data_IF_890832323587
#
_entry.id   IF_890832323587
#
_cell.length_a   1.000
_cell.length_b   1.000
_cell.length_c   1.000
_cell.angle_alpha   90.00
_cell.angle_beta   90.00
_cell.angle_gamma   90.00
#
_symmetry.space_group_name_H-M   'P 1'
#
loop_
_entity.id
_entity.type
_entity.pdbx_description
1 polymer ?
#
# COMPACT_ATOMS: atom_id res chain seq x y z
N UNK A 1 17.23 -24.52 -36.07
CA UNK A 1 16.67 -25.02 -37.16
C UNK A 1 15.19 -24.30 -37.75
N UNK A 2 14.77 -22.76 -37.67
CA UNK A 2 15.75 -21.71 -36.53
C UNK A 2 15.09 -20.91 -36.25
N UNK A 3 15.17 -19.74 -35.42
CA UNK A 3 16.04 -18.80 -35.16
C UNK A 3 16.11 -18.00 -36.39
N UNK A 4 16.10 -16.46 -35.40
CA UNK A 4 16.02 -15.45 -36.77
C UNK A 4 15.78 -14.41 -35.63
N UNK A 5 17.11 -14.01 -35.27
CA UNK A 5 17.78 -12.49 -34.70
C UNK A 5 17.02 -11.09 -35.04
N UNK A 6 17.01 -10.22 -33.90
CA UNK A 6 16.31 -8.72 -34.37
C UNK A 6 17.74 -8.48 -34.62
N UNK A 7 17.77 -7.03 -35.45
CA UNK A 7 18.59 -5.84 -35.59
C UNK A 7 18.27 -4.93 -35.33
N UNK A 8 19.58 -4.43 -34.16
CA UNK A 8 19.52 -3.07 -33.51
C UNK A 8 20.08 -2.22 -34.83
N UNK A 9 19.82 -1.02 -34.96
CA UNK A 9 20.87 -0.16 -35.04
C UNK A 9 20.15 1.44 -34.18
N UNK A 10 21.63 2.07 -33.36
CA UNK A 10 21.08 3.05 -33.09
C UNK A 10 22.23 3.99 -33.71
N UNK A 11 22.05 5.50 -34.07
CA UNK A 11 22.92 6.29 -34.24
C UNK A 11 22.04 7.79 -34.18
N UNK A 12 23.01 8.90 -33.39
CA UNK A 12 22.97 10.21 -33.47
C UNK A 12 23.57 11.12 -34.51
N UNK A 13 23.21 12.34 -34.60
CA UNK A 13 23.88 13.94 -35.07
C UNK A 13 23.03 14.61 -33.96
N UNK A 14 23.88 15.53 -33.66
CA UNK A 14 24.03 16.81 -33.10
C UNK A 14 23.56 18.12 -33.36
N UNK A 15 23.49 19.19 -32.55
CA UNK A 15 23.56 20.57 -32.24
C UNK A 15 22.46 21.36 -33.26
N UNK A 16 22.08 22.63 -32.74
CA UNK A 16 22.23 23.20 -31.83
C UNK A 16 21.05 24.56 -31.85
N UNK A 17 20.87 25.64 -31.09
CA UNK A 17 21.99 26.83 -30.29
C UNK A 17 21.06 27.52 -29.93
N UNK A 18 21.49 28.20 -28.88
CA UNK A 18 20.95 29.80 -28.52
C UNK A 18 19.38 30.07 -27.82
N UNK A 19 19.17 31.02 -26.98
CA UNK A 19 19.65 32.19 -26.17
C UNK A 19 18.85 32.61 -25.15
N UNK A 20 19.22 33.49 -24.25
CA UNK A 20 18.40 34.27 -23.54
C UNK A 20 17.40 33.99 -22.16
N UNK A 21 18.19 33.78 -20.95
CA UNK A 21 17.19 34.78 -19.91
C UNK A 21 16.02 35.76 -19.72
N UNK A 22 15.81 35.78 -18.77
CA UNK A 22 15.30 36.98 -18.00
C UNK A 22 14.60 36.95 -16.54
N UNK A 23 14.73 37.12 -15.30
CA UNK A 23 13.70 37.92 -14.38
C UNK A 23 13.20 37.12 -13.26
N UNK A 24 13.82 36.72 -12.06
CA UNK A 24 12.85 36.74 -11.00
C UNK A 24 11.98 37.47 -10.41
N UNK A 25 11.20 36.50 -9.32
CA UNK A 25 10.38 37.46 -8.40
C UNK A 25 9.91 36.45 -7.56
N UNK A 26 9.99 36.37 -5.83
CA UNK A 26 9.98 35.85 -4.80
C UNK A 26 8.46 36.51 -4.12
N UNK A 27 7.66 35.38 -3.33
CA UNK A 27 6.70 35.85 -2.38
C UNK A 27 7.10 35.70 -1.02
N UNK A 28 6.95 36.41 -0.57
CA UNK A 28 6.86 36.61 1.62
C UNK A 28 6.26 35.47 1.74
N UNK A 29 6.40 34.71 3.12
CA UNK A 29 5.80 34.31 4.18
C UNK A 29 5.46 35.22 5.13
N UNK A 30 3.73 35.10 5.24
CA UNK A 30 3.07 35.19 6.18
C UNK A 30 3.15 34.95 7.86
N UNK A 31 3.49 35.81 9.05
CA UNK A 31 3.96 35.38 10.62
C UNK A 31 2.43 35.01 10.83
N UNK A 32 2.59 34.40 11.88
CA UNK A 32 1.09 34.11 12.86
C UNK A 32 1.78 34.27 14.37
N UNK A 33 0.57 35.26 15.24
CA UNK A 33 1.33 36.15 16.39
C UNK A 33 1.77 35.01 17.81
N UNK A 34 2.03 35.76 18.29
CA UNK A 34 2.95 35.00 19.79
C UNK A 34 1.41 34.57 21.34
N UNK A 35 0.42 35.26 20.81
CA UNK A 35 -0.34 35.39 21.93
C UNK A 35 -0.92 33.32 22.49
N UNK A 36 -0.73 32.66 21.38
CA UNK A 36 -1.51 31.54 21.75
C UNK A 36 -0.88 30.62 22.54
N UNK A 37 1.09 30.94 22.79
CA UNK A 37 1.49 29.95 23.30
C UNK A 37 1.75 30.40 24.90
N UNK A 38 1.64 31.46 25.58
CA UNK A 38 1.40 31.84 26.74
C UNK A 38 -0.14 32.06 27.41
N UNK A 39 -1.07 31.29 27.01
CA UNK A 39 -2.04 30.50 27.37
C UNK A 39 -1.86 29.32 27.88
N UNK A 40 -0.86 28.38 27.05
CA UNK A 40 -0.71 27.38 27.30
C UNK A 40 0.09 26.81 28.22
N UNK A 41 1.02 27.98 28.89
CA UNK A 41 2.15 27.84 29.88
C UNK A 41 1.64 27.92 30.93
N UNK A 42 0.23 29.03 31.13
CA UNK A 42 0.33 28.87 32.73
C UNK A 42 -0.96 28.46 33.30
N UNK A 43 -1.52 26.76 32.65
CA UNK A 43 -2.48 25.65 32.54
C UNK A 43 -1.57 24.52 33.28
N UNK A 44 -0.06 25.05 33.72
CA UNK A 44 0.88 23.72 34.05
C UNK A 44 1.24 24.08 35.04
N UNK A 45 1.15 25.38 35.57
CA UNK A 45 1.87 25.76 37.30
C UNK A 45 0.91 25.41 38.74
N UNK A 46 -0.24 25.09 38.15
CA UNK A 46 -1.65 25.14 39.01
C UNK A 46 -1.81 24.00 40.12
N UNK A 47 -1.16 22.77 39.55
CA UNK A 47 -1.26 21.15 40.41
C UNK A 47 -0.07 21.29 40.77
N UNK A 48 0.53 20.69 42.34
CA UNK A 48 1.58 20.15 43.23
C UNK A 48 2.35 21.45 44.20
N UNK A 49 1.98 20.74 45.28
CA UNK A 49 2.76 21.76 45.98
C UNK A 49 4.02 20.60 46.70
N UNK A 50 4.98 21.68 47.39
CA UNK A 50 6.49 20.84 47.35
C UNK A 50 6.87 20.27 48.94
N UNK A 51 7.61 19.40 48.81
CA UNK A 51 8.86 19.07 49.93
C UNK A 51 9.73 19.11 49.36
N UNK A 52 10.80 19.47 50.56
CA UNK A 52 12.45 19.96 50.23
C UNK A 52 13.58 19.48 50.90
N UNK A 53 13.99 18.14 50.61
CA UNK A 53 15.51 18.11 51.25
C UNK A 53 16.11 17.91 49.97
N UNK A 54 17.92 18.19 50.71
CA UNK A 54 18.63 18.37 49.80
C UNK A 54 19.82 17.58 49.26
N UNK A 55 20.36 17.28 47.99
CA UNK A 55 21.31 16.22 47.80
C UNK A 55 22.25 16.50 46.69
N UNK A 56 23.29 16.97 46.82
CA UNK A 56 24.05 17.41 45.74
C UNK A 56 24.68 16.48 44.51
N UNK A 57 24.19 16.05 43.61
CA UNK A 57 24.74 14.89 42.89
C UNK A 57 24.34 16.10 41.39
N UNK A 58 25.34 16.22 41.39
CA UNK A 58 26.02 15.96 39.60
C UNK A 58 25.14 15.25 38.62
N UNK A 59 23.60 15.63 38.55
CA UNK A 59 22.94 15.06 37.51
C UNK A 59 23.21 15.56 35.68
N UNK A 60 24.42 14.59 35.32
CA UNK A 60 24.48 14.76 33.89
C UNK A 60 22.96 15.01 33.41
N UNK A 61 22.76 16.10 32.15
CA UNK A 61 21.88 16.84 31.97
C UNK A 61 21.46 16.31 30.80
N UNK A 62 20.69 15.20 30.86
CA UNK A 62 20.23 14.02 29.59
C UNK A 62 19.50 14.87 28.98
N UNK A 63 19.92 15.64 27.53
CA UNK A 63 18.29 15.80 26.94
C UNK A 63 18.14 15.49 25.94
N UNK A 64 16.43 14.92 26.70
CA UNK A 64 15.89 14.52 25.94
C UNK A 64 15.16 14.76 24.53
N UNK A 65 16.18 14.46 23.68
CA UNK A 65 16.04 14.71 22.25
C UNK A 65 14.24 14.50 21.90
N UNK A 66 14.02 15.40 21.54
CA UNK A 66 12.42 15.83 20.72
C UNK A 66 12.37 13.98 19.83
N UNK A 67 10.62 13.84 19.86
CA UNK A 67 10.71 12.58 18.86
C UNK A 67 10.89 12.99 17.38
N UNK A 68 10.84 13.92 17.15
CA UNK A 68 11.33 14.38 15.81
C UNK A 68 12.64 14.37 15.43
N UNK A 69 13.80 14.56 16.25
CA UNK A 69 15.16 14.33 16.23
C UNK A 69 15.89 13.12 16.50
N UNK A 70 14.49 12.03 17.04
CA UNK A 70 15.07 10.61 16.84
C UNK A 70 14.61 9.93 16.06
N UNK A 71 14.13 10.14 14.50
CA UNK A 71 13.74 10.07 13.47
C UNK A 71 14.47 10.48 12.27
N UNK A 72 15.53 11.33 12.79
CA UNK A 72 16.08 12.39 11.66
C UNK A 72 17.56 11.54 11.40
N UNK A 73 17.53 11.24 10.22
CA UNK A 73 19.32 10.26 9.80
C UNK A 73 20.21 11.20 10.34
N UNK A 74 21.27 10.94 11.32
CA UNK A 74 22.16 11.88 11.27
C UNK A 74 23.43 12.38 10.01
N UNK A 75 24.04 13.85 10.06
CA UNK A 75 24.60 13.91 9.27
C UNK A 75 26.48 12.80 8.45
N UNK A 76 26.75 12.77 9.60
CA UNK A 76 27.46 11.37 9.74
C UNK A 76 27.22 10.39 8.97
N UNK A 77 26.09 10.00 8.64
CA UNK A 77 24.99 9.39 7.64
C UNK A 77 24.88 9.63 6.79
N UNK A 78 24.03 10.87 6.37
CA UNK A 78 23.92 11.23 5.30
C UNK A 78 24.73 11.90 4.13
N UNK A 79 25.90 12.13 4.77
CA UNK A 79 27.31 13.37 4.01
C UNK A 79 28.55 12.13 3.94
N UNK A 80 27.92 10.72 4.51
CA UNK A 80 29.25 9.92 4.05
C UNK A 80 29.48 9.44 2.86
N UNK A 81 30.55 9.66 2.47
CA UNK A 81 31.25 9.87 0.84
C UNK A 81 31.07 8.59 0.68
N UNK A 82 31.44 7.24 1.44
CA UNK A 82 31.56 5.59 0.96
C UNK A 82 29.93 4.99 0.72
N UNK A 83 29.23 5.37 1.82
CA UNK A 83 27.63 5.08 2.11
C UNK A 83 27.02 6.00 0.94
N UNK A 84 27.78 7.30 -0.21
CA UNK A 84 27.32 7.63 -0.93
C UNK A 84 27.72 7.06 -2.22
N UNK A 85 28.87 6.76 -2.28
CA UNK A 85 29.58 6.06 -3.09
C UNK A 85 28.78 4.92 -3.44
N UNK A 86 28.87 3.51 -2.65
CA UNK A 86 28.15 2.30 -2.40
C UNK A 86 26.32 2.78 -2.57
N UNK A 87 26.06 3.84 -2.46
CA UNK A 87 24.13 3.80 -3.05
C UNK A 87 24.14 4.08 -4.66
N UNK A 88 25.35 4.34 -4.97
CA UNK A 88 25.51 4.78 -6.40
C UNK A 88 25.55 3.36 -7.33
N UNK A 89 25.75 1.98 -6.90
CA UNK A 89 25.30 1.45 -7.40
C UNK A 89 23.96 0.54 -7.89
N UNK A 90 22.99 1.58 -6.56
CA UNK A 90 21.78 1.54 -6.91
C UNK A 90 21.03 2.02 -7.92
N UNK A 91 19.83 1.77 -8.72
CA UNK A 91 18.73 2.86 -9.72
C UNK A 91 18.64 4.07 -9.20
N UNK A 92 19.24 5.31 -10.09
CA UNK A 92 19.23 6.25 -8.57
C UNK A 92 18.10 7.49 -9.00
N UNK A 93 17.20 7.01 -9.66
CA UNK A 93 15.62 7.11 -9.35
C UNK A 93 14.61 6.55 -8.66
N UNK A 94 15.03 5.43 -7.70
CA UNK A 94 14.56 4.35 -6.47
C UNK A 94 15.01 5.08 -5.25
N UNK A 95 14.59 5.62 -4.61
CA UNK A 95 14.91 6.26 -3.14
C UNK A 95 14.92 5.09 -2.03
N UNK A 96 16.05 4.18 -2.29
CA UNK A 96 15.50 2.78 -1.03
C UNK A 96 16.05 3.32 0.24
N UNK A 97 16.27 4.77 0.27
CA UNK A 97 16.33 5.11 1.84
C UNK A 97 17.49 4.64 2.98
N UNK A 98 18.34 3.82 2.13
CA UNK A 98 19.51 3.03 2.68
C UNK A 98 20.13 3.60 4.18
N UNK A 99 20.89 5.63 3.89
CA UNK A 99 20.87 5.79 5.61
C UNK A 99 20.35 5.74 6.52
N UNK A 100 18.74 5.73 6.61
CA UNK A 100 17.36 5.51 7.00
C UNK A 100 17.63 3.77 7.65
N UNK A 101 17.49 2.93 7.05
CA UNK A 101 18.03 1.61 7.63
C UNK A 101 19.57 1.62 7.97
N UNK A 102 20.50 2.17 7.85
CA UNK A 102 21.52 1.97 8.28
C UNK A 102 21.62 2.70 9.85
N UNK A 103 21.33 4.08 10.07
CA UNK A 103 20.76 4.59 11.30
C UNK A 103 19.76 4.00 12.08
N UNK A 104 18.92 3.22 11.23
CA UNK A 104 18.27 2.25 12.71
C UNK A 104 18.71 1.02 12.63
N UNK A 105 19.49 0.41 12.14
CA UNK A 105 20.39 -0.93 12.23
C UNK A 105 21.29 -0.53 13.52
N UNK A 106 21.67 0.88 13.38
CA UNK A 106 23.07 1.29 14.54
C UNK A 106 22.06 1.84 15.89
N UNK A 107 20.82 2.55 15.89
CA UNK A 107 20.00 2.67 16.85
C UNK A 107 19.15 1.69 18.04
N UNK A 108 19.01 0.52 16.70
CA UNK A 108 18.43 -0.65 17.65
C UNK A 108 19.59 -1.51 17.73
N UNK A 109 20.96 -0.98 17.87
CA UNK A 109 21.83 -2.17 17.78
C UNK A 109 21.63 -3.74 17.65
N UNK A 110 21.01 -4.03 16.21
CA UNK A 110 20.04 -4.82 15.77
C UNK A 110 21.74 -6.35 15.22
N UNK A 111 21.56 -7.17 15.43
CA UNK A 111 22.29 -8.27 14.88
C UNK A 111 21.99 -8.86 13.77
N UNK A 112 20.20 -9.18 13.50
CA UNK A 112 20.43 -9.66 12.61
C UNK A 112 18.72 -9.05 11.91
N UNK A 113 19.04 -8.25 10.67
CA UNK A 113 18.46 -7.71 9.91
C UNK A 113 17.19 -8.87 8.70
N UNK A 114 16.08 -8.76 8.45
CA UNK A 114 15.09 -9.43 7.93
C UNK A 114 15.29 -8.27 6.71
N UNK A 115 15.37 -8.99 5.32
CA UNK A 115 14.97 -7.29 4.37
C UNK A 115 14.04 -8.42 3.58
N UNK A 116 12.51 -8.13 3.30
CA UNK A 116 11.64 -8.37 2.15
C UNK A 116 11.40 -7.13 1.43
N UNK A 117 11.54 -8.19 0.26
CA UNK A 117 11.16 -7.59 -1.24
C UNK A 117 10.29 -7.59 -2.24
N UNK A 118 8.61 -6.87 -2.97
CA UNK A 118 8.44 -8.07 -3.78
C UNK A 118 9.47 -8.23 -4.94
N UNK A 119 9.01 -8.99 -5.70
CA UNK A 119 9.43 -9.81 -6.85
C UNK A 119 10.35 -8.83 -7.86
N UNK A 120 9.94 -7.61 -7.85
CA UNK A 120 10.15 -6.67 -9.17
C UNK A 120 11.50 -5.54 -8.48
N UNK A 121 11.88 -5.58 -6.44
CA UNK A 121 13.05 -5.24 -6.42
C UNK A 121 13.98 -5.99 -5.59
N UNK A 122 13.87 -7.63 -5.99
CA UNK A 122 14.31 -8.64 -5.42
C UNK A 122 15.47 -8.91 -6.05
N UNK A 123 15.97 -7.79 -7.24
CA UNK A 123 17.33 -8.17 -8.22
C UNK A 123 18.07 -7.21 -7.30
N UNK A 124 17.60 -6.08 -6.22
CA UNK A 124 18.59 -5.37 -5.70
C UNK A 124 18.73 -5.98 -4.27
N UNK A 125 18.56 -7.31 -3.93
CA UNK A 125 18.41 -7.03 -2.30
C UNK A 125 20.24 -7.99 -1.91
N UNK A 126 20.50 -8.32 -3.04
CA UNK A 126 22.41 -8.67 -2.60
C UNK A 126 22.81 -7.56 -2.15
N UNK A 127 22.74 -6.50 -3.86
CA UNK A 127 23.23 -5.26 -3.18
C UNK A 127 23.12 -4.37 -2.35
N UNK A 128 22.13 -4.47 -1.89
CA UNK A 128 21.28 -4.08 -0.36
C UNK A 128 22.26 -4.39 0.57
N UNK A 129 22.09 -6.00 0.85
CA UNK A 129 22.48 -6.75 2.11
C UNK A 129 23.84 -6.35 2.04
N UNK A 130 24.68 -6.07 1.38
CA UNK A 130 26.27 -6.09 0.90
C UNK A 130 26.39 -4.88 1.33
N UNK A 131 25.72 -3.81 1.19
CA UNK A 131 26.02 -2.30 1.67
C UNK A 131 25.65 -2.15 3.12
N UNK A 132 24.64 -2.77 3.91
CA UNK A 132 23.62 -2.89 4.79
C UNK A 132 25.06 -3.33 5.60
N UNK A 133 25.76 -4.93 5.52
CA UNK A 133 27.13 -5.43 6.03
C UNK A 133 28.16 -4.53 6.39
N UNK A 134 28.22 -4.07 4.91
CA UNK A 134 29.51 -3.25 4.98
C UNK A 134 29.45 -1.96 5.94
N UNK A 135 28.66 -1.40 5.99
CA UNK A 135 28.32 0.33 7.08
C UNK A 135 27.37 -0.09 8.00
N UNK A 136 27.19 -1.45 8.48
CA UNK A 136 27.01 -2.29 9.90
C UNK A 136 27.30 -3.27 10.36
N UNK A 137 28.43 -3.69 10.48
CA UNK A 137 29.51 -4.71 10.64
C UNK A 137 29.32 -5.81 11.73
N UNK A 138 28.13 -5.60 12.85
CA UNK A 138 27.30 -6.46 13.81
C UNK A 138 26.11 -6.78 13.79
N UNK A 139 25.77 -6.39 12.22
CA UNK A 139 24.83 -7.01 12.19
C UNK A 139 24.72 -8.11 10.57
N UNK A 140 24.35 -9.41 10.60
CA UNK A 140 23.83 -9.93 9.13
C UNK A 140 22.56 -9.56 9.04
N UNK A 141 22.26 -9.81 7.48
CA UNK A 141 21.12 -9.52 6.79
C UNK A 141 20.66 -11.00 6.37
N UNK A 142 19.63 -10.75 6.32
CA UNK A 142 18.74 -12.43 5.99
C UNK A 142 17.44 -11.77 4.86
N UNK A 143 17.78 -12.01 3.58
CA UNK A 143 16.85 -11.95 2.28
C UNK A 143 15.60 -12.53 2.72
N UNK A 144 14.33 -12.25 2.92
CA UNK A 144 13.09 -13.31 2.84
C UNK A 144 13.21 -13.62 1.44
N UNK A 145 13.20 -15.01 0.74
CA UNK A 145 12.49 -15.38 -0.47
C UNK A 145 11.45 -15.44 -0.62
N UNK A 146 10.39 -15.29 0.00
CA UNK A 146 8.98 -15.70 -0.16
C UNK A 146 8.04 -14.81 -1.08
N UNK A 147 7.16 -14.72 -1.69
CA UNK A 147 6.48 -13.91 -2.48
C UNK A 147 5.74 -12.95 -1.92
N UNK A 148 5.92 -11.70 -2.09
CA UNK A 148 5.50 -10.24 -1.35
C UNK A 148 4.82 -9.47 -1.71
N UNK A 149 3.20 -9.51 -2.73
CA UNK A 149 2.63 -8.74 -3.29
C UNK A 149 2.11 -7.71 -3.13
N UNK A 150 2.08 -7.29 -1.65
CA UNK A 150 2.22 -5.75 -1.37
C UNK A 150 2.34 -5.63 0.46
N UNK A 151 1.25 -4.26 0.48
CA UNK A 151 2.06 -3.95 1.94
C UNK A 151 0.98 -4.97 3.11
N UNK A 152 0.23 -5.74 2.75
CA UNK A 152 -0.31 -6.98 3.42
C UNK A 152 0.25 -8.09 3.50
N UNK A 153 1.29 -8.33 3.05
CA UNK A 153 2.04 -9.34 2.98
C UNK A 153 3.63 -9.30 3.64
N UNK A 154 4.03 -8.27 4.76
CA UNK A 154 4.99 -7.98 5.83
C UNK A 154 4.48 -9.45 6.53
N UNK A 155 5.93 -10.01 6.50
CA UNK A 155 6.16 -10.98 7.28
C UNK A 155 6.93 -10.87 8.29
N UNK A 156 6.55 -10.32 9.49
CA UNK A 156 6.73 -9.95 10.80
C UNK A 156 7.24 -11.29 11.16
N UNK A 157 5.99 -12.52 11.55
CA UNK A 157 6.05 -14.01 11.86
C UNK A 157 6.95 -14.44 11.56
N UNK A 158 7.60 -14.76 10.01
CA UNK A 158 9.40 -15.72 10.19
C UNK A 158 10.26 -14.95 10.17
N UNK A 159 10.46 -13.59 10.14
CA UNK A 159 11.28 -12.56 10.61
C UNK A 159 11.76 -12.71 12.31
N UNK A 160 10.99 -12.59 13.16
CA UNK A 160 10.56 -12.79 14.47
C UNK A 160 10.85 -14.58 15.04
N UNK A 161 10.59 -15.65 13.88
CA UNK A 161 10.86 -16.80 14.25
C UNK A 161 11.72 -17.00 13.84
N UNK A 162 12.88 -16.49 13.00
CA UNK A 162 14.41 -16.65 12.54
C UNK A 162 14.97 -15.73 13.67
N UNK A 163 14.45 -15.32 14.87
CA UNK A 163 15.44 -14.49 15.35
C UNK A 163 16.10 -12.95 15.13
N UNK A 164 15.41 -12.27 14.07
CA UNK A 164 15.83 -11.12 13.48
C UNK A 164 15.20 -9.73 14.85
N UNK A 165 15.60 -9.15 14.84
CA UNK A 165 15.90 -7.75 15.89
C UNK A 165 15.20 -6.81 14.75
N UNK A 166 15.16 -6.89 13.74
CA UNK A 166 14.35 -5.94 12.41
C UNK A 166 14.10 -6.27 11.62
N UNK A 167 12.71 -6.00 11.16
CA UNK A 167 12.37 -6.21 10.01
C UNK A 167 12.39 -5.04 8.81
N UNK A 168 13.00 -4.86 7.53
CA UNK A 168 13.08 -3.99 6.62
C UNK A 168 12.00 -4.36 5.54
N UNK A 169 11.00 -3.68 5.45
CA UNK A 169 9.73 -4.00 4.06
C UNK A 169 9.97 -2.96 3.35
N UNK A 170 10.08 -3.17 1.95
CA UNK A 170 10.57 -2.23 0.73
C UNK A 170 9.38 -2.44 0.33
N UNK A 171 9.43 -1.20 -0.88
CA UNK A 171 8.40 -0.76 -2.19
C UNK A 171 6.96 -0.45 -1.03
N UNK A 172 6.51 -0.59 -0.34
CA UNK A 172 4.99 -0.70 0.34
C UNK A 172 4.84 0.32 1.66
N UNK A 173 3.81 0.97 1.59
CA UNK A 173 3.04 2.04 2.90
C UNK A 173 3.23 0.77 3.89
N UNK A 174 2.75 1.75 5.14
CA UNK A 174 2.69 0.94 6.38
C UNK A 174 0.87 0.78 6.54
N UNK A 175 0.36 0.13 5.52
CA UNK A 175 -0.98 -0.05 5.78
C UNK A 175 -1.40 -1.05 6.84
N UNK A 176 -0.31 -2.33 7.40
CA UNK A 176 -0.30 -2.77 8.45
C UNK A 176 0.20 -2.03 9.92
N UNK A 177 0.11 -1.44 10.93
CA UNK A 177 0.63 -0.20 11.41
C UNK A 177 1.79 -0.93 12.25
N UNK A 178 2.83 -0.60 12.58
CA UNK A 178 3.87 -0.98 13.53
C UNK A 178 3.41 -1.41 14.51
N UNK A 179 2.70 -0.80 15.27
CA UNK A 179 2.20 -1.56 16.75
C UNK A 179 1.32 -2.58 16.39
N UNK A 180 1.36 -3.58 15.26
CA UNK A 180 0.56 -4.87 15.50
C UNK A 180 1.67 -5.75 14.73
N UNK A 181 2.95 -5.44 14.58
CA UNK A 181 4.11 -6.52 14.25
C UNK A 181 4.80 -6.52 15.76
N UNK A 182 5.24 -7.84 16.24
CA UNK A 182 6.44 -8.45 17.21
C UNK A 182 7.69 -7.81 17.00
N UNK A 183 8.12 -7.58 16.31
CA UNK A 183 9.60 -6.82 15.84
C UNK A 183 9.82 -5.74 15.54
N UNK A 184 10.65 -5.35 15.85
CA UNK A 184 11.05 -4.00 15.35
C UNK A 184 10.81 -3.79 13.62
N UNK A 185 9.96 -3.01 13.41
CA UNK A 185 9.69 -2.60 11.97
C UNK A 185 9.99 -1.66 10.97
N UNK A 186 10.69 -1.34 9.92
CA UNK A 186 11.16 -0.24 9.04
C UNK A 186 10.30 -0.26 7.44
N UNK A 187 9.82 0.80 7.71
CA UNK A 187 8.68 0.72 6.17
C UNK A 187 10.21 1.74 5.32
N UNK A 188 10.12 1.11 4.09
CA UNK A 188 10.54 1.82 3.12
C UNK A 188 9.88 1.81 1.72
N UNK A 189 9.32 3.13 1.38
CA UNK A 189 7.85 3.56 0.54
C UNK A 189 8.94 3.31 -1.14
N UNK A 190 10.03 3.45 -1.28
CA UNK A 190 10.63 3.44 -2.64
C UNK A 190 10.12 4.27 -3.41
N UNK A 191 10.53 5.65 -3.13
CA UNK A 191 10.01 6.46 -4.12
C UNK A 191 11.03 6.89 -5.61
N UNK A 192 9.76 6.81 -6.48
CA UNK A 192 10.16 6.91 -7.92
C UNK A 192 10.22 7.66 -8.60
N UNK A 193 11.08 8.44 -8.86
CA UNK A 193 11.16 9.75 -9.74
C UNK A 193 11.22 9.24 -10.87
N UNK A 194 10.07 10.09 -11.87
CA UNK A 194 9.95 10.57 -13.34
C UNK A 194 10.09 11.78 -14.14
N UNK A 195 9.95 11.32 -15.12
CA UNK A 195 9.88 12.27 -16.25
C UNK A 195 8.55 13.19 -16.29
N UNK A 196 8.44 14.40 -14.70
CA UNK A 196 7.10 14.48 -14.70
C UNK A 196 6.76 15.78 -16.28
N UNK A 197 8.29 16.35 -17.02
CA UNK A 197 8.11 17.18 -18.00
C UNK A 197 6.93 16.22 -19.09
N UNK A 198 7.59 15.22 -19.33
CA UNK A 198 6.98 14.16 -20.70
C UNK A 198 5.61 14.23 -19.82
N UNK A 199 5.04 13.67 -18.66
CA UNK A 199 3.97 13.43 -18.15
C UNK A 199 2.84 14.30 -18.34
N UNK A 200 3.51 16.02 -18.28
CA UNK A 200 2.60 17.27 -18.17
C UNK A 200 2.23 17.55 -19.33
N UNK A 201 3.40 17.32 -20.73
CA UNK A 201 3.62 17.15 -21.84
C UNK A 201 2.37 16.37 -22.84
N UNK A 202 2.44 15.08 -21.87
CA UNK A 202 1.72 14.24 -22.48
C UNK A 202 0.17 14.16 -22.38
N UNK A 203 -0.43 15.05 -20.78
CA UNK A 203 -1.44 14.78 -20.71
C UNK A 203 -2.22 16.56 -21.43
N UNK A 204 -1.60 17.43 -21.08
CA UNK A 204 -2.34 18.51 -22.35
C UNK A 204 -2.18 18.84 -23.50
N UNK A 205 -1.59 17.54 -24.37
CA UNK A 205 -1.89 17.16 -25.73
C UNK A 205 -3.05 16.48 -25.98
N UNK A 206 -3.44 15.76 -24.87
CA UNK A 206 -4.29 14.87 -25.01
C UNK A 206 -6.07 14.77 -24.28
N UNK A 207 -5.59 15.89 -23.34
CA UNK A 207 -6.79 16.39 -22.37
C UNK A 207 -6.91 17.60 -22.53
N UNK A 208 -8.59 18.17 -22.98
CA UNK A 208 -8.36 19.38 -23.26
C UNK A 208 -8.79 20.07 -21.97
N UNK A 209 -8.06 21.01 -21.70
CA UNK A 209 -7.69 22.32 -20.98
C UNK A 209 -9.20 22.78 -19.98
N UNK A 210 -9.66 23.22 -19.19
CA UNK A 210 -10.45 23.36 -18.11
C UNK A 210 -10.54 22.13 -17.34
N UNK A 211 -10.63 20.61 -18.01
CA UNK A 211 -11.00 19.19 -17.56
C UNK A 211 -10.18 18.92 -15.90
N UNK A 212 -11.08 17.93 -15.12
CA UNK A 212 -10.51 17.89 -13.69
C UNK A 212 -10.44 16.30 -13.95
N UNK A 213 -8.75 16.21 -13.27
CA UNK A 213 -8.71 15.02 -13.00
C UNK A 213 -8.22 14.33 -12.12
N UNK A 214 -9.06 13.21 -12.03
CA UNK A 214 -8.52 12.87 -10.36
C UNK A 214 -7.41 11.66 -10.69
N UNK A 215 -6.26 12.10 -10.26
CA UNK A 215 -4.93 11.56 -10.18
C UNK A 215 -4.56 10.47 -8.87
N UNK A 216 -4.52 8.89 -9.41
CA UNK A 216 -4.08 8.23 -8.36
C UNK A 216 -2.83 7.13 -8.95
N UNK A 217 -2.33 6.38 -8.06
CA UNK A 217 -0.92 6.00 -8.34
C UNK A 217 -0.86 4.57 -7.11
N UNK A 218 0.43 3.82 -7.12
CA UNK A 218 0.72 3.10 -6.15
C UNK A 218 1.59 4.10 -5.02
N UNK A 219 2.21 3.57 -4.14
CA UNK A 219 3.01 4.56 -3.13
C UNK A 219 4.13 4.99 -3.55
N UNK A 220 5.30 4.51 -4.58
CA UNK A 220 6.21 4.71 -5.07
C UNK A 220 6.31 5.95 -5.84
N UNK A 221 4.89 6.38 -6.66
CA UNK A 221 4.85 7.36 -7.07
C UNK A 221 3.95 8.76 -6.51
N UNK A 222 4.06 8.62 -5.10
CA UNK A 222 3.20 9.46 -4.22
C UNK A 222 3.43 10.48 -3.83
N UNK A 223 5.08 11.08 -3.82
CA UNK A 223 5.82 12.48 -4.31
C UNK A 223 5.83 13.27 -5.49
N UNK A 224 5.39 12.52 -6.65
CA UNK A 224 4.79 13.10 -8.48
C UNK A 224 2.89 13.39 -7.87
N UNK A 225 2.66 12.63 -7.19
CA UNK A 225 0.80 12.75 -7.54
C UNK A 225 0.65 14.27 -6.73
N UNK A 226 1.71 14.27 -5.47
CA UNK A 226 1.39 15.96 -4.66
C UNK A 226 2.36 16.57 -5.30
N UNK A 227 3.27 17.09 -6.23
CA UNK A 227 3.60 17.75 -6.21
C UNK A 227 3.88 18.22 -8.10
N UNK A 228 2.79 17.35 -8.83
CA UNK A 228 2.83 18.00 -10.22
C UNK A 228 1.63 18.78 -10.62
N UNK A 229 0.71 19.01 -9.53
CA UNK A 229 -0.02 20.32 -9.20
C UNK A 229 0.11 21.31 -10.65
N UNK A 230 1.05 22.54 -9.97
CA UNK A 230 1.21 23.65 -10.58
C UNK A 230 1.65 23.38 -11.74
N UNK A 231 2.14 22.28 -12.41
CA UNK A 231 2.84 22.38 -14.12
C UNK A 231 0.93 21.58 -15.00
N UNK A 232 0.63 20.91 -14.15
CA UNK A 232 -0.54 20.87 -14.73
C UNK A 232 -1.84 21.55 -14.82
N UNK A 233 -1.97 22.82 -13.71
CA UNK A 233 -2.61 23.72 -13.42
C UNK A 233 -1.89 24.95 -14.42
N UNK A 234 -0.83 24.75 -14.84
CA UNK A 234 -0.23 25.39 -15.97
C UNK A 234 -0.81 25.77 -17.32
N UNK A 235 -0.86 24.49 -17.62
CA UNK A 235 -1.42 23.99 -18.60
C UNK A 235 -2.96 24.07 -18.94
N UNK A 236 -3.89 24.59 -17.66
CA UNK A 236 -5.56 24.50 -17.54
C UNK A 236 -6.03 23.50 -17.19
N UNK A 237 -5.21 22.47 -16.20
CA UNK A 237 -5.73 21.51 -15.72
C UNK A 237 -6.14 21.30 -14.29
N UNK A 238 -6.99 20.80 -14.20
CA UNK A 238 -7.56 20.54 -12.49
C UNK A 238 -7.15 19.40 -12.12
N UNK A 239 -6.15 19.36 -10.79
CA UNK A 239 -5.96 18.23 -10.42
C UNK A 239 -6.84 17.84 -9.15
N UNK A 240 -7.15 16.94 -8.87
CA UNK A 240 -8.01 16.23 -7.45
C UNK A 240 -6.95 14.94 -7.70
N UNK A 241 -6.43 14.83 -6.65
CA UNK A 241 -5.95 13.62 -5.52
C UNK A 241 -6.86 13.16 -4.51
N UNK A 242 -7.47 11.97 -4.71
CA UNK A 242 -8.46 11.36 -3.49
C UNK A 242 -8.11 10.43 -2.77
N UNK A 243 -8.62 10.25 -1.20
CA UNK A 243 -7.96 9.15 -0.53
C UNK A 243 -9.13 8.88 -0.40
N UNK A 244 -9.00 7.28 0.36
CA UNK A 244 -9.25 6.46 0.87
C UNK A 244 -8.76 6.12 2.51
N UNK A 245 -9.18 6.32 3.81
CA UNK A 245 -8.44 6.18 4.97
C UNK A 245 -8.01 5.15 5.15
N UNK A 246 -7.19 4.03 5.50
CA UNK A 246 -6.11 4.74 6.17
C UNK A 246 -4.98 5.22 5.47
N UNK A 247 -4.77 4.62 3.48
CA UNK A 247 -3.77 4.55 2.36
C UNK A 247 -3.99 6.17 2.57
N UNK A 248 -2.12 6.68 2.04
CA UNK A 248 -2.13 7.81 1.30
C UNK A 248 -3.21 8.73 0.73
N UNK A 249 -2.61 9.97 0.70
CA UNK A 249 -3.68 10.72 -0.38
C UNK A 249 -3.28 10.25 -2.10
N UNK A 250 -3.90 9.85 -2.83
CA UNK A 250 -3.56 9.22 -4.16
C UNK A 250 -3.16 8.09 -4.44
N UNK A 251 -3.00 7.46 -3.10
CA UNK A 251 -2.32 5.81 -2.73
C UNK A 251 -3.86 5.09 -3.50
N UNK A 252 -3.75 3.72 -4.30
CA UNK A 252 -4.83 2.68 -4.34
C UNK A 252 -3.96 1.19 -4.24
N UNK A 253 -4.13 0.70 -3.83
CA UNK A 253 -4.64 -1.08 -4.12
C UNK A 253 -5.40 -1.55 -4.68
N UNK A 254 -4.71 -2.83 -5.28
CA UNK A 254 -5.71 -3.61 -6.01
C UNK A 254 -7.13 -4.20 -4.90
N UNK A 255 -7.39 -3.89 -3.85
CA UNK A 255 -7.94 -4.61 -3.07
C UNK A 255 -9.11 -3.35 -2.45
N UNK A 256 -8.65 -2.11 -2.43
CA UNK A 256 -8.78 -0.86 -1.86
C UNK A 256 -8.19 0.09 -2.20
N UNK A 257 -9.80 1.00 -2.79
CA UNK A 257 -9.75 2.61 -3.78
C UNK A 257 -11.10 3.48 -3.19
N UNK A 258 -10.13 4.55 -3.74
CA UNK A 258 -11.56 5.58 -3.36
C UNK A 258 -12.25 5.86 -4.22
N UNK A 259 -13.88 6.02 -4.08
CA UNK A 259 -15.04 6.05 -4.47
C UNK A 259 -14.93 7.65 -4.77
N UNK A 260 -14.92 8.17 -5.97
CA UNK A 260 -14.96 9.80 -6.45
C UNK A 260 -16.44 9.71 -6.35
N UNK A 261 -17.18 11.19 -5.11
CA UNK A 261 -18.37 11.84 -5.17
C UNK A 261 -18.86 12.48 -6.22
N UNK A 262 -19.98 11.91 -6.74
CA UNK A 262 -20.19 12.98 -8.15
C UNK A 262 -20.81 14.26 -8.10
N UNK A 263 -20.26 15.22 -6.98
CA UNK A 263 -20.24 16.00 -6.55
C UNK A 263 -18.62 16.88 -6.79
N UNK A 264 -17.80 16.10 -6.97
CA UNK A 264 -16.11 16.19 -7.01
C UNK A 264 -15.84 16.86 -8.66
N UNK A 265 -17.08 16.92 -9.41
CA UNK A 265 -16.39 17.49 -10.03
C UNK A 265 -15.28 16.83 -11.26
N UNK A 266 -14.70 15.89 -11.39
CA UNK A 266 -14.06 14.90 -11.85
C UNK A 266 -14.85 14.74 -13.58
N UNK A 267 -13.88 14.79 -14.20
CA UNK A 267 -13.80 14.48 -15.32
C UNK A 267 -12.97 12.89 -16.03
N UNK A 268 -12.41 12.62 -15.44
CA UNK A 268 -11.78 11.34 -15.52
C UNK A 268 -10.55 11.07 -14.54
N UNK A 269 -10.43 9.90 -14.65
CA UNK A 269 -9.24 9.26 -13.72
C UNK A 269 -8.10 8.70 -14.39
N UNK A 270 -7.06 9.26 -13.81
CA UNK A 270 -6.03 8.90 -14.02
C UNK A 270 -4.67 8.25 -13.12
N UNK A 271 -4.68 6.93 -13.63
CA UNK A 271 -3.41 6.51 -12.72
C UNK A 271 -1.81 6.65 -13.53
N UNK A 272 -1.04 6.68 -12.45
CA UNK A 272 0.20 6.86 -12.75
C UNK A 272 0.87 5.44 -11.76
N UNK A 273 1.40 4.41 -13.16
CA UNK A 273 1.95 3.56 -13.05
C UNK A 273 2.06 2.67 -14.39
N UNK A 274 2.65 1.40 -13.92
CA UNK A 274 2.85 0.32 -14.81
C UNK A 274 1.60 -0.68 -14.15
N UNK A 275 1.27 -2.10 -14.80
CA UNK A 275 0.61 -3.01 -14.44
C UNK A 275 -1.01 -1.92 -14.94
N UNK A 276 -1.70 -3.11 -14.62
CA UNK A 276 -3.86 -2.85 -14.62
C UNK A 276 -3.99 -3.10 -13.05
N UNK A 277 -3.13 -3.46 -12.36
CA UNK A 277 -4.58 -4.51 -11.23
C UNK A 277 -4.66 -3.36 -10.63
N UNK A 278 -3.70 -2.27 -10.68
CA UNK A 278 -4.06 -0.82 -9.43
C UNK A 278 -5.29 0.28 -9.64
N UNK A 279 -5.31 0.26 -11.04
CA UNK A 279 -6.28 0.97 -11.77
C UNK A 279 -7.37 0.63 -11.78
N UNK A 280 -7.27 -0.86 -11.87
CA UNK A 280 -8.75 -1.84 -11.83
C UNK A 280 -9.42 -2.04 -10.77
N UNK A 281 -8.49 -1.16 -9.33
CA UNK A 281 -9.20 -1.38 -8.64
C UNK A 281 -10.14 0.09 -8.29
N UNK A 282 -9.68 1.28 -9.17
CA UNK A 282 -9.97 2.19 -9.12
C UNK A 282 -11.50 2.33 -10.15
N UNK A 283 -11.30 1.57 -11.37
CA UNK A 283 -12.26 1.55 -12.37
C UNK A 283 -13.76 0.48 -11.93
N UNK A 284 -12.99 -0.40 -10.86
CA UNK A 284 -14.73 -1.29 -9.98
C UNK A 284 -14.77 -0.24 -9.26
N UNK A 285 -14.08 0.50 -8.92
CA UNK A 285 -14.74 1.55 -7.70
C UNK A 285 -15.84 2.68 -8.09
N UNK A 286 -15.54 2.84 -9.55
CA UNK A 286 -16.02 4.25 -10.67
C UNK A 286 -16.45 4.29 -11.40
N UNK A 287 -17.15 3.04 -12.26
CA UNK A 287 -17.54 2.48 -13.61
C UNK A 287 -17.91 3.48 -14.38
N UNK A 288 -18.76 4.60 -13.92
CA UNK A 288 -18.74 5.70 -15.10
C UNK A 288 -17.80 6.46 -15.38
N UNK A 289 -16.25 6.11 -15.12
CA UNK A 289 -15.22 7.48 -14.60
C UNK A 289 -14.63 6.98 -16.07
N UNK A 290 -14.22 7.79 -16.96
CA UNK A 290 -13.41 7.33 -18.07
C UNK A 290 -12.02 7.48 -17.36
N UNK A 291 -11.19 6.03 -17.54
CA UNK A 291 -10.00 5.76 -16.98
C UNK A 291 -8.59 6.03 -18.32
N UNK A 292 -7.57 6.67 -17.35
CA UNK A 292 -6.38 6.48 -18.26
C UNK A 292 -5.11 5.72 -17.18
N UNK A 293 -4.09 5.03 -18.16
CA UNK A 293 -3.14 4.76 -17.43
C UNK A 293 -2.37 5.86 -17.96
N UNK A 294 -1.14 6.51 -17.20
CA UNK A 294 0.26 6.56 -17.99
C UNK A 294 1.49 5.74 -16.89
N UNK A 295 2.06 5.11 -18.14
CA UNK A 295 3.09 4.45 -17.31
C UNK A 295 4.25 5.18 -18.19
N UNK A 296 5.52 5.26 -16.29
CA UNK A 296 6.51 6.18 -16.57
C UNK A 296 7.37 5.87 -16.89
N UNK A 297 7.78 4.41 -16.96
CA UNK A 297 8.89 3.55 -17.89
C UNK A 297 8.43 3.35 -19.18
N UNK A 298 7.43 2.90 -19.82
CA UNK A 298 7.49 2.97 -21.73
C UNK A 298 6.73 4.43 -21.93
N UNK A 299 6.38 5.42 -21.24
CA UNK A 299 5.81 6.87 -21.36
C UNK A 299 5.13 6.94 -22.36
N UNK A 300 3.75 5.66 -21.68
CA UNK A 300 2.65 5.69 -22.97
C UNK A 300 1.90 6.33 -21.85
N UNK A 301 0.89 7.23 -22.27
CA UNK A 301 -0.86 7.33 -21.97
C UNK A 301 -1.75 6.15 -22.47
N UNK A 302 -2.35 5.35 -22.02
CA UNK A 302 -3.47 4.82 -22.74
C UNK A 302 -4.55 5.33 -22.05
N UNK A 303 -6.13 4.73 -22.58
CA UNK A 303 -7.49 4.84 -22.05
C UNK A 303 -7.41 3.62 -21.78
N UNK A 304 -7.64 2.86 -20.85
CA UNK A 304 -8.00 1.86 -20.32
C UNK A 304 -9.57 1.77 -20.15
N UNK A 305 -10.28 0.06 -20.07
CA UNK A 305 -11.27 0.18 -19.48
C UNK A 305 -11.63 -1.43 -19.12
N UNK A 306 -12.48 -1.72 -18.07
CA UNK A 306 -12.70 -2.74 -17.84
C UNK A 306 -14.23 -3.70 -18.08
N UNK A 307 -14.54 -4.73 -17.68
CA UNK A 307 -15.35 -5.24 -18.56
C UNK A 307 -16.13 -5.60 -17.25
N UNK A 308 -17.19 -4.47 -16.65
CA UNK A 308 -17.82 -4.72 -15.56
C UNK A 308 -18.90 -5.66 -15.44
N UNK A 309 -19.87 -5.44 -16.23
CA UNK A 309 -20.66 -6.58 -16.53
C UNK A 309 -20.49 -7.48 -16.33
N UNK A 310 -19.55 -8.13 -17.10
CA UNK A 310 -18.72 -9.44 -16.92
C UNK A 310 -17.80 -10.16 -15.61
N UNK A 311 -17.47 -9.16 -14.73
CA UNK A 311 -16.73 -9.27 -13.25
C UNK A 311 -18.17 -9.43 -12.60
N UNK A 312 -19.21 -8.67 -12.97
CA UNK A 312 -20.72 -8.67 -12.11
C UNK A 312 -21.19 -9.75 -12.43
N UNK A 313 -21.63 -10.36 -13.53
CA UNK A 313 -22.00 -11.60 -13.71
C UNK A 313 -21.84 -12.84 -13.16
N UNK A 314 -20.22 -12.68 -13.45
CA UNK A 314 -19.24 -13.92 -12.80
C UNK A 314 -19.70 -14.15 -11.01
N UNK A 315 -19.56 -12.47 -10.48
CA UNK A 315 -19.82 -12.60 -8.85
C UNK A 315 -21.34 -13.14 -8.32
N UNK A 316 -22.24 -12.11 -9.43
CA UNK A 316 -23.55 -13.20 -9.09
C UNK A 316 -23.45 -14.31 -8.93
N UNK A 317 -23.25 -15.31 -10.08
CA UNK A 317 -22.91 -16.36 -10.71
C UNK A 317 -22.73 -17.25 -9.65
N UNK A 318 -21.20 -16.61 -8.48
CA UNK A 318 -20.62 -17.09 -7.60
C UNK A 318 -21.38 -17.42 -6.45
N UNK A 319 -22.04 -15.87 -6.18
CA UNK A 319 -23.08 -15.77 -5.02
C UNK A 319 -24.32 -16.89 -4.99
N UNK A 320 -24.53 -16.80 -6.07
CA UNK A 320 -26.06 -17.57 -6.43
C UNK A 320 -25.94 -19.41 -6.47
N UNK A 321 -24.48 -19.59 -6.34
CA UNK A 321 -24.28 -20.95 -6.57
C UNK A 321 -24.08 -21.52 -4.85
N UNK A 322 -23.27 -20.58 -4.25
CA UNK A 322 -22.70 -20.59 -2.76
C UNK A 322 -24.36 -20.62 -2.06
N UNK A 323 -25.34 -20.06 -2.56
CA UNK A 323 -26.56 -20.70 -2.19
C UNK A 323 -27.09 -21.47 -1.92
N UNK A 324 -26.58 -22.98 -2.51
CA UNK A 324 -26.99 -24.43 -2.68
C UNK A 324 -25.72 -24.75 -2.04
N UNK A 325 -24.98 -24.26 -1.68
CA UNK A 325 -23.51 -25.18 -0.82
C UNK A 325 -24.53 -25.69 0.41
N UNK A 326 -23.69 -27.14 0.81
CA UNK A 326 -24.00 -28.08 1.80
C UNK A 326 -23.23 -28.11 2.95
N UNK A 327 -21.91 -27.95 2.16
CA UNK A 327 -20.27 -27.98 2.70
C UNK A 327 -19.93 -26.87 2.37
N UNK A 328 -19.06 -25.94 3.36
CA UNK A 328 -18.29 -24.89 3.17
C UNK A 328 -16.28 -25.24 3.59
N UNK A 329 -15.70 -23.98 2.64
CA UNK A 329 -14.59 -24.70 3.05
C UNK A 329 -13.79 -22.75 3.45
N UNK A 330 -13.56 -22.86 4.47
CA UNK A 330 -12.94 -21.18 4.95
C UNK A 330 -11.29 -21.46 5.06
N UNK A 331 -11.11 -20.44 3.86
CA UNK A 331 -9.18 -20.43 4.29
C UNK A 331 -8.67 -19.11 4.67
N UNK A 332 -7.79 -19.17 5.52
CA UNK A 332 -7.24 -18.20 6.34
C UNK A 332 -5.77 -18.25 5.61
N UNK A 333 -5.72 -16.83 5.19
CA UNK A 333 -4.40 -16.34 4.06
C UNK A 333 -3.29 -16.55 5.33
N UNK A 334 -1.92 -16.98 5.08
CA UNK A 334 -0.84 -17.22 6.12
C UNK A 334 0.28 -16.34 5.30
N UNK A 335 -0.12 -15.79 4.18
CA UNK A 335 1.02 -14.74 4.43
C UNK A 335 0.86 -13.78 4.55
N UNK A 336 1.99 -13.36 5.58
CA UNK A 336 2.29 -12.25 6.03
C UNK A 336 1.06 -12.11 7.01
N UNK A 337 0.50 -10.97 6.76
CA UNK A 337 -0.66 -10.33 7.17
C UNK A 337 -2.32 -10.37 6.37
N UNK A 338 -2.42 -10.85 5.53
CA UNK A 338 -3.52 -11.03 4.28
C UNK A 338 -4.77 -12.10 4.92
N UNK A 339 -4.35 -12.31 5.94
CA UNK A 339 -5.47 -13.13 7.01
C UNK A 339 -6.46 -12.71 8.07
N UNK A 340 -6.99 -12.51 8.41
CA UNK A 340 -7.85 -11.51 9.94
C UNK A 340 -8.74 -12.99 10.53
N UNK A 341 -8.28 -13.56 11.29
CA UNK A 341 -8.90 -14.28 11.97
C UNK A 341 -10.17 -14.14 12.44
N UNK A 342 -10.95 -12.92 13.10
CA UNK A 342 -11.97 -12.27 13.64
C UNK A 342 -12.74 -12.21 12.50
N UNK A 343 -12.13 -12.16 11.23
CA UNK A 343 -13.25 -12.34 10.09
C UNK A 343 -13.95 -13.73 9.68
N UNK A 344 -12.46 -14.76 10.08
CA UNK A 344 -13.25 -16.47 9.89
C UNK A 344 -14.52 -16.23 11.14
N UNK A 345 -14.12 -16.24 12.49
CA UNK A 345 -14.86 -16.24 13.20
C UNK A 345 -16.10 -15.34 13.02
N UNK A 346 -16.23 -14.34 12.62
CA UNK A 346 -17.54 -13.97 12.03
C UNK A 346 -18.06 -14.48 11.19
N UNK A 347 -17.36 -15.35 9.93
CA UNK A 347 -18.28 -16.40 8.91
C UNK A 347 -18.40 -17.71 9.65
N UNK A 348 -17.83 -18.54 10.33
CA UNK A 348 -17.72 -19.34 11.51
C UNK A 348 -19.03 -19.49 12.17
N UNK A 349 -19.15 -18.34 12.86
CA UNK A 349 -20.52 -18.05 13.94
C UNK A 349 -21.69 -17.96 13.12
N UNK A 350 -21.46 -17.83 11.66
CA UNK A 350 -23.13 -17.63 10.72
C UNK A 350 -23.65 -18.75 10.33
N UNK A 351 -22.18 -19.57 9.84
CA UNK A 351 -22.40 -21.12 9.06
C UNK A 351 -22.71 -22.08 10.57
N UNK A 352 -22.25 -21.66 11.80
CA UNK A 352 -22.75 -22.68 12.91
C UNK A 352 -24.76 -22.13 13.13
N UNK A 353 -24.64 -20.66 12.81
CA UNK A 353 -26.31 -20.23 13.34
C UNK A 353 -26.90 -20.72 12.46
N UNK A 354 -26.57 -21.10 10.89
CA UNK A 354 -27.47 -21.49 10.24
C UNK A 354 -27.73 -23.29 9.91
N UNK A 355 -26.52 -24.05 10.87
CA UNK A 355 -26.67 -25.11 10.47
C UNK A 355 -25.39 -26.04 9.27
N UNK A 356 -24.93 -25.05 8.85
CA UNK A 356 -24.12 -25.44 7.87
C UNK A 356 -22.80 -25.52 8.16
N UNK A 357 -22.51 -27.10 7.63
CA UNK A 357 -20.74 -27.55 8.29
C UNK A 357 -19.99 -27.32 7.15
N UNK A 358 -18.58 -26.40 7.79
CA UNK A 358 -17.25 -25.73 7.40
C UNK A 358 -16.55 -26.85 7.97
N UNK A 359 -15.04 -26.64 6.66
CA UNK A 359 -13.65 -27.13 7.28
C UNK A 359 -12.51 -26.17 6.91
N UNK A 360 -11.92 -25.75 8.35
CA UNK A 360 -11.03 -24.67 7.80
C UNK A 360 -9.94 -24.94 7.47
N UNK A 361 -9.34 -24.22 6.31
CA UNK A 361 -7.84 -24.46 5.90
C UNK A 361 -6.72 -23.59 6.03
N UNK A 362 -5.77 -23.10 6.82
CA UNK A 362 -5.00 -22.36 6.37
C UNK A 362 -3.70 -22.68 5.26
N UNK A 363 -3.64 -21.70 4.59
CA UNK A 363 -3.08 -21.53 3.14
C UNK A 363 -2.27 -19.99 2.90
N UNK A 364 -0.47 -20.38 2.61
CA UNK A 364 0.00 -18.87 2.06
C UNK A 364 -0.54 -18.56 0.84
N UNK A 365 -0.18 -19.61 -0.27
CA UNK A 365 -1.08 -19.65 -1.22
C UNK A 365 -2.19 -20.26 -1.54
N UNK A 366 -2.97 -20.20 -2.46
CA UNK A 366 -4.45 -20.29 -2.88
C UNK A 366 -4.57 -20.65 -4.11
N UNK A 367 -3.93 -22.22 -4.63
CA UNK A 367 -4.03 -22.53 -5.92
C UNK A 367 -5.42 -23.51 -6.41
N UNK A 368 -5.84 -23.15 -7.50
CA UNK A 368 -7.12 -24.35 -7.88
C UNK A 368 -6.93 -25.30 -7.54
N UNK A 369 -5.52 -26.15 -8.36
CA UNK A 369 -5.52 -27.60 -8.20
C UNK A 369 -5.16 -28.12 -6.41
N UNK A 370 -5.32 -27.31 -5.65
CA UNK A 370 -4.72 -27.87 -4.24
C UNK A 370 -6.82 -27.47 -3.41
N UNK A 371 -7.09 -26.85 -3.99
CA UNK A 371 -8.79 -26.91 -3.36
C UNK A 371 -9.36 -27.88 -4.48
N UNK A 372 -9.12 -28.15 -5.48
CA UNK A 372 -9.82 -29.44 -6.13
C UNK A 372 -9.99 -30.75 -5.41
N UNK A 373 -9.24 -31.02 -4.50
CA UNK A 373 -8.55 -31.98 -3.70
C UNK A 373 -9.71 -32.03 -2.54
N UNK A 374 -10.63 -31.21 -2.48
CA UNK A 374 -11.80 -31.62 -1.55
C UNK A 374 -13.05 -31.53 -1.94
N UNK A 375 -13.26 -33.04 -2.35
CA UNK A 375 -14.30 -32.90 -3.59
C UNK A 375 -15.55 -32.60 -2.81
N UNK A 376 -15.55 -32.94 -1.48
CA UNK A 376 -17.15 -32.34 -0.38
C UNK A 376 -17.13 -31.37 -0.38
N UNK A 377 -16.21 -30.73 -0.28
CA UNK A 377 -16.40 -29.22 -0.19
C UNK A 377 -17.41 -28.95 -1.60
N UNK A 378 -18.54 -27.58 -1.23
CA UNK A 378 -19.40 -26.89 -2.47
C UNK A 378 -19.38 -25.73 -2.35
N UNK A 379 -18.60 -25.24 -1.69
CA UNK A 379 -18.10 -23.64 -1.79
C UNK A 379 -17.03 -23.09 -1.08
N UNK A 380 -16.08 -22.18 -1.41
CA UNK A 380 -14.72 -21.87 -0.44
C UNK A 380 -15.08 -20.23 -0.34
N UNK A 381 -14.72 -20.25 0.86
CA UNK A 381 -14.26 -18.08 1.50
C UNK A 381 -13.13 -18.26 1.31
N UNK A 382 -12.14 -17.11 1.09
CA UNK A 382 -10.54 -17.03 1.09
C UNK A 382 -11.07 -15.88 1.97
N UNK A 383 -10.36 -15.93 3.69
CA UNK A 383 -9.93 -14.39 4.12
C UNK A 383 -8.33 -14.45 3.81
N UNK A 384 -8.52 -14.17 2.60
CA UNK A 384 -6.77 -13.66 2.13
C UNK A 384 -6.88 -12.12 1.21
N UNK A 385 -6.73 -12.00 0.08
CA UNK A 385 -5.93 -11.26 -0.86
C UNK A 385 -7.85 -10.80 -1.58
N UNK A 386 -8.72 -10.22 -1.58
CA UNK A 386 -9.72 -10.31 -2.35
C UNK A 386 -10.06 -10.35 -3.75
N UNK A 387 -8.74 -9.74 -4.40
CA UNK A 387 -8.15 -9.91 -5.48
C UNK A 387 -8.38 -11.68 -6.30
N UNK A 388 -7.91 -12.79 -5.65
CA UNK A 388 -8.31 -13.98 -5.69
C UNK A 388 -9.31 -14.88 -6.15
N UNK A 389 -10.14 -13.79 -5.47
CA UNK A 389 -11.66 -14.01 -6.04
C UNK A 389 -12.33 -13.54 -7.12
N UNK A 390 -11.80 -12.24 -7.52
CA UNK A 390 -12.10 -10.84 -8.41
C UNK A 390 -12.18 -11.68 -9.55
N UNK A 391 -10.55 -11.82 -9.91
CA UNK A 391 -9.83 -12.06 -11.09
C UNK A 391 -9.55 -13.25 -11.58
N UNK A 392 -9.60 -14.20 -10.26
CA UNK A 392 -9.09 -15.85 -10.67
C UNK A 392 -10.43 -16.83 -9.64
N UNK A 393 -11.37 -16.61 -9.27
CA UNK A 393 -12.33 -17.01 -8.94
C UNK A 393 -12.84 -18.03 -10.12
N UNK A 394 -12.66 -17.69 -11.09
CA UNK A 394 -13.57 -18.64 -12.47
C UNK A 394 -12.36 -20.26 -12.68
N UNK A 395 -11.00 -20.26 -12.01
CA UNK A 395 -10.35 -20.98 -12.48
C UNK A 395 -10.26 -22.18 -11.31
N UNK A 396 -11.36 -22.25 -10.47
CA UNK A 396 -11.36 -22.56 -9.23
C UNK A 396 -13.16 -23.68 -9.68
N UNK A 397 -12.77 -25.14 -9.32
CA UNK A 397 -14.07 -25.92 -9.58
C UNK A 397 -14.88 -25.41 -8.74
N UNK A 398 -15.53 -25.13 -7.62
CA UNK A 398 -16.20 -24.36 -6.83
C UNK A 398 -15.86 -23.13 -6.53
N UNK A 399 -16.98 -22.65 -6.03
CA UNK A 399 -17.01 -20.72 -6.03
C UNK A 399 -16.18 -20.45 -4.70
N UNK A 400 -15.59 -19.30 -5.23
CA UNK A 400 -14.02 -19.11 -4.43
C UNK A 400 -14.79 -17.39 -3.65
N UNK A 401 -15.25 -17.43 -2.89
CA UNK A 401 -16.21 -15.82 -2.38
C UNK A 401 -14.89 -15.30 -1.40
N UNK A 402 -15.05 -14.08 -1.84
CA UNK A 402 -14.23 -13.17 -1.14
C UNK A 402 -15.65 -13.14 0.42
N UNK A 403 -15.02 -12.45 1.41
CA UNK A 403 -15.20 -12.37 2.91
C UNK A 403 -16.74 -11.60 2.88
N UNK A 404 -16.62 -10.58 1.69
CA UNK A 404 -18.07 -9.75 1.50
C UNK A 404 -18.86 -10.47 0.99
N UNK A 405 -18.57 -11.44 -0.16
CA UNK A 405 -19.46 -12.09 -0.77
C UNK A 405 -20.47 -13.02 -0.12
N UNK A 406 -19.76 -13.98 0.92
CA UNK A 406 -19.91 -15.08 1.82
C UNK A 406 -20.86 -14.80 3.09
N UNK A 407 -21.01 -12.87 3.25
CA UNK A 407 -21.25 -12.07 4.21
C UNK A 407 -23.46 -12.25 3.20
N UNK A 408 -22.72 -11.53 2.25
CA UNK A 408 -24.01 -11.62 1.57
C UNK A 408 -25.02 -13.01 1.20
N UNK A 409 -24.04 -13.70 0.72
CA UNK A 409 -25.11 -15.23 0.57
C UNK A 409 -25.64 -15.74 2.32
N UNK A 410 -24.87 -15.52 3.26
CA UNK A 410 -25.15 -16.13 4.64
C UNK A 410 -26.64 -14.38 4.96
N UNK A 411 -26.80 -13.76 4.42
CA UNK A 411 -27.59 -12.85 4.80
C UNK A 411 -27.32 -11.49 5.18
N UNK A 412 -26.33 -11.54 6.26
CA UNK A 412 -25.95 -10.49 6.98
C UNK A 412 -25.10 -9.27 6.56
N UNK A 413 -25.10 -8.95 5.33
CA UNK A 413 -24.44 -7.87 4.45
C UNK A 413 -25.91 -8.08 3.13
N UNK A 414 -25.52 -6.86 2.42
CA UNK A 414 -26.40 -6.25 1.06
C UNK A 414 -25.34 -6.57 0.07
N UNK A 415 -25.84 -7.08 -0.68
CA UNK A 415 -25.37 -7.36 -2.17
C UNK A 415 -24.72 -5.88 -2.69
N UNK A 416 -24.25 -5.64 -4.01
CA UNK A 416 -24.19 -4.54 -4.51
C UNK A 416 -25.70 -4.50 -5.74
N UNK A 417 -25.78 -5.52 -5.99
CA UNK A 417 -27.40 -5.53 -7.04
C UNK A 417 -28.49 -4.93 -5.93
N UNK A 418 -28.14 -4.83 -4.86
CA UNK A 418 -29.74 -3.95 -4.10
C UNK A 418 -29.05 -2.61 -3.97
N UNK A 419 -27.60 -2.38 -4.03
CA UNK A 419 -27.16 -0.53 -3.35
C UNK A 419 -27.31 -0.02 -4.71
N UNK A 420 -25.88 1.08 -4.90
CA UNK A 420 -25.62 1.16 -5.71
C UNK A 420 -25.36 0.62 -7.30
N UNK A 421 -25.71 -0.57 -7.23
CA UNK A 421 -24.53 -1.46 -8.12
C UNK A 421 -23.13 -1.89 -8.31
N UNK A 422 -22.43 -0.68 -7.61
CA UNK A 422 -20.89 -0.82 -7.53
C UNK A 422 -20.46 -1.90 -6.27
N UNK A 423 -19.54 -2.57 -7.26
CA UNK A 423 -18.75 -3.93 -6.12
C UNK A 423 -18.05 -2.83 -5.34
N UNK A 424 -18.25 -3.34 -4.01
CA UNK A 424 -16.95 -2.48 -2.95
C UNK A 424 -15.62 -2.92 -3.21
N UNK A 425 -14.42 -1.99 -3.58
CA UNK A 425 -13.39 -1.96 -3.20
C UNK A 425 -13.26 -0.97 -2.34
N UNK A 426 -13.38 -1.27 -0.64
CA UNK A 426 -13.29 -0.78 0.27
C UNK A 426 -12.23 -1.52 1.54
N UNK A 427 -11.87 -3.24 1.12
CA UNK A 427 -11.29 -4.21 1.78
C UNK A 427 -10.51 -3.65 3.61
N UNK A 428 -9.29 -2.82 2.97
CA UNK A 428 -8.73 -2.15 3.80
C UNK A 428 -8.68 -0.67 4.29
N UNK A 429 -10.10 0.04 3.91
CA UNK A 429 -10.65 0.56 4.65
C UNK A 429 -10.90 0.95 5.91
N UNK A 430 -10.87 1.98 6.63
CA UNK A 430 -11.08 2.54 8.24
C UNK A 430 -11.84 1.45 8.70
N UNK A 431 -13.45 1.50 7.92
CA UNK A 431 -14.09 0.33 7.88
C UNK A 431 -14.72 -0.94 7.34
N UNK A 432 -13.44 -1.14 6.59
CA UNK A 432 -13.68 -2.49 5.75
C UNK A 432 -13.40 -3.78 6.37
N UNK A 433 -13.68 -4.73 5.96
CA UNK A 433 -13.67 -6.33 6.30
C UNK A 433 -12.39 -6.66 6.73
N UNK A 434 -11.51 -6.29 6.11
CA UNK A 434 -9.67 -7.13 6.50
C UNK A 434 -9.27 -5.85 7.69
N UNK A 435 -10.36 -5.08 8.42
CA UNK A 435 -9.82 -4.54 9.71
C UNK A 435 -10.71 -4.68 10.57
N UNK A 436 -11.81 -5.98 10.59
CA UNK A 436 -12.30 -6.48 11.43
C UNK A 436 -12.01 -6.14 12.54
N UNK A 437 -12.18 -5.95 13.83
CA UNK A 437 -12.01 -6.53 15.06
C UNK A 437 -12.54 -7.82 16.05
N UNK A 438 -12.08 -8.49 17.04
CA UNK A 438 -12.58 -9.26 18.00
C UNK A 438 -14.00 -8.48 18.36
N UNK A 439 -14.38 -7.00 18.99
CA UNK A 439 -15.31 -6.58 19.08
C UNK A 439 -16.56 -6.65 17.94
N UNK A 440 -15.78 -6.26 16.46
CA UNK A 440 -16.89 -6.01 15.54
C UNK A 440 -17.39 -7.32 15.34
N UNK A 441 -17.00 -8.61 15.08
CA UNK A 441 -16.71 -9.99 15.04
C UNK A 441 -17.80 -10.64 16.13
N UNK A 442 -17.63 -10.10 17.57
CA UNK A 442 -18.63 -10.60 18.54
C UNK A 442 -20.04 -10.01 18.34
N UNK A 443 -20.16 -8.30 17.98
CA UNK A 443 -21.11 -7.62 17.76
C UNK A 443 -22.44 -7.94 16.69
N UNK A 444 -21.86 -9.05 16.14
CA UNK A 444 -22.79 -9.81 14.65
C UNK A 444 -23.52 -10.69 15.16
N UNK A 445 -22.92 -11.43 16.33
CA UNK A 445 -23.28 -12.90 17.02
C UNK A 445 -24.89 -12.06 17.88
N UNK A 446 -25.00 -10.80 18.24
CA UNK A 446 -25.85 -10.01 19.33
C UNK A 446 -27.07 -9.59 18.83
N UNK A 447 -27.83 -9.88 17.86
CA UNK A 447 -29.32 -9.83 17.83
C UNK A 447 -30.25 -10.90 17.11
N UNK A 448 -30.29 -11.70 18.63
CA UNK A 448 -31.44 -12.95 18.63
C UNK A 448 -32.12 -13.62 19.97
N UNK A 449 -32.93 -12.09 20.45
CA UNK A 449 -33.62 -12.20 21.67
C UNK A 449 -34.54 -11.32 21.98
#
# INVERSE_FOLDING_TARGET
MDEGEASMPGAFPTAATEERLSATRVPQKRFVGRRTAEAQAKRRQQDGNPSVEETTAIVQNTQRKTPRALNQVPSEILDDPDIRAAISLLPPNYSFEIPKTIHRIRTLDAKRVALQFPEGLLMFATTISDILTQFCPRAETLIMGDVTYGACCIDDYTARALGCDLLVHYAHSCLIPVSATKIATLYIFVDISIDTKHLVSTLSRNITPGKTIAMVGTIQFNSTLHTIRPALEAEGLKLIVPQIMPLSKGEVLGCTAPKISPDANVDLILYLGDGRFHLEAAMIANPDMPAYRYDPYSRKLTRETYSHDEMLDMRSMAISTSKKAKKWGLILGALGRQGNPHILTMIENHLNQQGIPFVNLLLSEIFPGKLAMFEDVDCWVQVACPRLSIDWGYAFPRPLLTPYEALVVLGAKQGWEKGDGVYPVDYYANNGLGRTTEKLAALQVGVAG
#
